data_IF_019121740532
#
_entry.id   IF_019121740532
#
_cell.length_a   1.000
_cell.length_b   1.000
_cell.length_c   1.000
_cell.angle_alpha   90.00
_cell.angle_beta   90.00
_cell.angle_gamma   90.00
#
_symmetry.space_group_name_H-M   'P 1'
#
loop_
_entity.id
_entity.type
_entity.pdbx_description
1 polymer ?
#
# COMPACT_ATOMS: atom_id res chain seq x y z
N UNK A 1 -1.63 -13.24 7.99
CA UNK A 1 -2.56 -14.50 6.62
C UNK A 1 -3.89 -14.47 7.07
N UNK A 2 -4.65 -13.62 6.73
CA UNK A 2 -6.50 -12.98 6.75
C UNK A 2 -6.96 -12.13 5.92
N UNK A 3 -8.34 -12.11 5.69
CA UNK A 3 -9.09 -11.14 4.60
C UNK A 3 -9.35 -10.13 5.32
N UNK A 4 -9.32 -9.89 6.90
CA UNK A 4 -9.45 -9.29 8.27
C UNK A 4 -8.94 -7.96 8.49
N UNK A 5 -7.62 -7.76 8.08
CA UNK A 5 -6.35 -7.21 8.37
C UNK A 5 -6.44 -5.35 8.22
N UNK A 6 -6.82 -4.91 9.24
CA UNK A 6 -6.95 -2.89 9.07
C UNK A 6 -4.81 -2.47 8.71
N UNK A 7 -5.37 -2.11 7.73
CA UNK A 7 -3.91 -1.17 6.96
C UNK A 7 -4.77 0.49 7.34
N UNK A 8 -3.63 1.33 7.41
CA UNK A 8 -3.44 3.03 8.03
C UNK A 8 -3.11 3.58 5.80
N UNK A 9 -3.58 3.83 5.16
CA UNK A 9 -3.23 5.02 4.18
C UNK A 9 -2.70 6.37 5.12
N UNK A 10 -1.19 6.30 4.97
CA UNK A 10 -0.68 7.88 5.60
C UNK A 10 -1.12 8.89 4.83
N UNK A 11 -1.48 9.20 3.51
CA UNK A 11 -1.64 10.35 2.90
C UNK A 11 -3.07 10.76 2.97
N UNK A 12 -4.43 9.76 3.47
CA UNK A 12 -5.15 10.18 3.94
C UNK A 12 -5.93 10.16 4.69
N UNK A 13 -5.16 9.42 5.97
CA UNK A 13 -5.58 9.18 7.31
C UNK A 13 -6.83 8.01 7.71
N UNK A 14 -7.42 7.56 6.66
CA UNK A 14 -8.17 6.39 6.39
C UNK A 14 -7.71 4.95 6.49
N UNK A 15 -8.57 4.16 7.22
CA UNK A 15 -8.03 2.56 7.86
C UNK A 15 -9.08 2.08 6.66
N UNK A 16 -8.83 1.29 6.08
CA UNK A 16 -9.29 -0.33 5.10
C UNK A 16 -9.07 -1.68 5.39
N UNK A 17 -10.06 -2.40 5.72
CA UNK A 17 -9.72 -3.86 5.92
C UNK A 17 -9.10 -4.07 4.71
N UNK A 18 -7.87 -5.45 4.81
CA UNK A 18 -7.13 -5.94 3.52
C UNK A 18 -6.96 -7.04 3.93
N UNK A 19 -6.93 -7.85 2.98
CA UNK A 19 -6.48 -9.22 2.21
C UNK A 19 -4.73 -9.59 2.68
N UNK A 20 -4.10 -10.35 3.05
CA UNK A 20 -2.75 -10.25 3.35
C UNK A 20 -2.23 -11.80 3.53
N UNK A 21 -1.15 -11.76 2.74
CA UNK A 21 -0.83 -13.47 2.93
C UNK A 21 0.61 -13.53 3.04
N UNK A 22 1.37 -12.13 3.57
CA UNK A 22 3.12 -11.93 3.16
C UNK A 22 3.66 -13.01 4.35
N UNK A 23 4.60 -13.49 4.78
CA UNK A 23 5.68 -13.75 6.44
C UNK A 23 6.36 -12.52 6.79
N UNK A 24 6.80 -11.85 5.61
CA UNK A 24 8.02 -10.72 5.53
C UNK A 24 7.66 -9.51 5.53
N UNK A 25 8.26 -8.29 6.13
CA UNK A 25 7.72 -7.71 5.86
C UNK A 25 8.85 -6.81 5.64
N UNK A 26 8.59 -5.36 5.27
CA UNK A 26 9.66 -3.89 4.65
C UNK A 26 10.08 -3.22 5.96
N UNK A 27 11.03 -3.37 6.36
CA UNK A 27 11.93 -2.29 7.46
C UNK A 27 12.07 -0.91 6.76
N UNK A 28 11.36 0.09 7.65
CA UNK A 28 11.22 1.46 7.27
C UNK A 28 13.12 2.08 7.24
N UNK A 29 14.27 1.27 7.68
CA UNK A 29 15.52 2.10 7.64
C UNK A 29 16.05 1.79 6.24
N UNK A 30 16.44 2.94 6.22
CA UNK A 30 17.10 3.31 4.74
C UNK A 30 16.11 3.92 3.77
N UNK A 31 14.56 3.38 3.63
CA UNK A 31 13.51 3.84 2.52
C UNK A 31 14.20 5.41 2.34
N UNK A 32 14.02 6.18 2.84
CA UNK A 32 14.42 7.76 2.30
C UNK A 32 15.72 7.88 1.58
N UNK A 33 16.66 6.96 1.67
CA UNK A 33 18.37 7.20 1.10
C UNK A 33 17.87 6.44 -0.05
N UNK A 34 16.98 5.77 -0.34
CA UNK A 34 16.18 5.32 -1.70
C UNK A 34 15.62 6.01 -2.55
N UNK A 35 15.09 7.30 -1.83
CA UNK A 35 14.12 8.58 -1.68
C UNK A 35 12.54 7.63 -1.99
N UNK A 36 12.29 7.01 -1.39
CA UNK A 36 10.90 6.02 -0.67
C UNK A 36 10.52 6.59 0.18
N UNK A 37 9.35 6.52 0.77
CA UNK A 37 8.62 7.08 2.20
C UNK A 37 7.35 6.23 1.86
N UNK A 38 7.32 6.45 3.84
CA UNK A 38 5.87 5.06 3.67
C UNK A 38 4.32 5.74 3.41
N UNK A 39 3.82 4.67 2.29
CA UNK A 39 2.54 4.80 2.86
C UNK A 39 1.42 4.17 3.42
N UNK A 40 1.49 3.24 3.61
CA UNK A 40 0.41 2.20 4.07
C UNK A 40 1.22 1.68 5.39
N UNK A 41 0.43 1.39 6.88
CA UNK A 41 1.12 0.72 7.65
C UNK A 41 -0.23 -0.51 7.84
N UNK A 42 -0.15 -1.25 8.70
CA UNK A 42 -0.53 -1.92 9.33
C UNK A 42 -1.51 -1.78 10.73
N UNK A 43 -2.85 -1.58 11.14
CA UNK A 43 -2.70 -1.07 12.20
C UNK A 43 -2.79 -2.04 13.59
N UNK A 44 -2.95 -3.05 13.15
CA UNK A 44 -2.32 -4.16 14.35
C UNK A 44 -1.01 -4.07 14.80
N UNK A 45 -0.16 -3.80 14.14
CA UNK A 45 1.28 -4.38 14.04
C UNK A 45 2.38 -3.38 13.68
N UNK A 46 2.01 -1.77 12.80
CA UNK A 46 2.64 -1.27 12.54
C UNK A 46 3.55 -1.32 11.16
N UNK A 47 3.51 -2.62 10.69
CA UNK A 47 4.50 -2.82 9.94
C UNK A 47 4.21 -2.69 8.42
N UNK A 48 4.88 -2.26 7.79
CA UNK A 48 4.52 -1.19 6.66
C UNK A 48 4.45 -2.73 5.16
N UNK A 49 2.96 -1.83 5.08
CA UNK A 49 2.04 -2.26 4.06
C UNK A 49 1.98 -1.57 2.74
N UNK A 50 2.67 -0.92 2.51
CA UNK A 50 2.91 -0.24 1.27
C UNK A 50 4.03 1.47 1.42
N UNK A 51 4.84 1.57 -0.04
CA UNK A 51 5.75 2.55 -0.19
C UNK A 51 5.59 3.29 -1.24
N UNK A 52 5.93 4.01 -1.28
CA UNK A 52 5.80 5.83 -2.86
C UNK A 52 7.09 6.19 -2.85
N UNK A 53 7.73 6.47 -3.85
CA UNK A 53 8.54 7.07 -4.21
C UNK A 53 8.51 8.70 -4.20
N UNK A 54 9.02 9.53 -3.70
CA UNK A 54 8.88 10.73 -3.66
C UNK A 54 8.94 11.97 -5.01
N UNK A 55 9.16 10.68 -6.11
CA UNK A 55 9.54 11.74 -7.26
C UNK A 55 9.48 11.07 -8.13
N UNK A 56 9.74 9.73 -8.32
CA UNK A 56 9.38 8.57 -9.34
C UNK A 56 8.20 8.38 -9.36
N UNK A 57 7.14 7.90 -10.42
CA UNK A 57 5.98 7.06 -10.72
C UNK A 57 6.09 5.83 -10.07
N UNK A 58 6.24 5.73 -8.83
CA UNK A 58 6.88 4.06 -8.67
C UNK A 58 6.11 4.09 -6.92
N UNK A 59 4.77 2.87 -6.95
CA UNK A 59 4.45 2.58 -5.91
C UNK A 59 4.14 1.27 -5.51
N UNK A 60 4.05 0.54 -4.34
CA UNK A 60 4.26 -0.92 -4.60
C UNK A 60 3.15 -0.90 -3.12
N UNK A 61 2.60 -2.13 -2.76
CA UNK A 61 1.08 -2.19 -2.29
C UNK A 61 1.64 -3.74 -1.43
N UNK A 62 2.14 -3.90 0.01
CA UNK A 62 1.68 -5.70 0.62
C UNK A 62 0.89 -6.44 1.02
N UNK A 63 -0.05 -5.86 0.83
CA UNK A 63 -1.36 -6.32 0.86
C UNK A 63 -1.48 -6.62 -0.88
N UNK A 64 -2.92 -7.14 -1.04
CA UNK A 64 -3.78 -7.43 -2.30
C UNK A 64 -4.59 -6.33 -2.64
N UNK A 65 -4.43 -5.48 -3.23
CA UNK A 65 -5.40 -4.40 -3.93
C UNK A 65 -6.76 -5.12 -5.20
N UNK A 66 -6.12 -6.17 -5.85
CA UNK A 66 -7.15 -6.81 -6.22
C UNK A 66 -8.27 -7.21 -5.53
N UNK A 67 -8.19 -7.80 -4.26
CA UNK A 67 -9.05 -8.27 -3.50
C UNK A 67 -9.43 -9.82 -4.28
N UNK A 68 -10.17 -10.72 -3.89
CA UNK A 68 -10.72 -11.85 -4.37
C UNK A 68 -9.81 -13.24 -3.34
N UNK A 69 -10.64 -13.48 -2.56
CA UNK A 69 -11.68 -13.18 -1.48
C UNK A 69 -10.89 -12.12 -0.95
N UNK A 70 -11.97 -10.96 -1.10
CA UNK A 70 -11.44 -9.47 0.34
C UNK A 70 -12.31 -8.65 -0.33
N UNK A 71 -12.31 -6.95 0.50
CA UNK A 71 -13.33 -6.08 0.29
C UNK A 71 -12.52 -5.43 -0.78
N UNK A 72 -13.07 -4.75 -1.92
CA UNK A 72 -12.82 -4.24 -3.03
C UNK A 72 -12.21 -2.04 -2.36
N UNK A 73 -12.14 -2.56 -1.10
CA UNK A 73 -11.98 -1.01 -0.97
C UNK A 73 -10.35 -0.31 -1.31
N UNK A 74 -9.51 -0.41 -1.30
CA UNK A 74 -8.46 -0.87 -2.14
C UNK A 74 -8.08 -0.69 -3.61
N UNK A 75 -9.21 -1.02 -4.69
CA UNK A 75 -9.16 -0.58 -6.13
C UNK A 75 -8.44 0.18 -6.64
N UNK A 76 -8.72 1.39 -5.96
CA UNK A 76 -8.29 2.88 -6.27
C UNK A 76 -6.71 2.97 -6.71
N UNK A 77 -6.08 2.05 -6.21
CA UNK A 77 -4.31 1.90 -6.23
C UNK A 77 -4.08 1.62 -7.83
N UNK A 78 -5.05 0.44 -8.40
CA UNK A 78 -4.86 0.47 -10.46
C UNK A 78 -4.84 1.70 -10.86
N UNK A 79 -6.03 2.50 -10.09
CA UNK A 79 -6.71 4.50 -10.94
C UNK A 79 -5.29 5.19 -10.95
N UNK A 80 -4.64 4.80 -9.23
CA UNK A 80 -3.19 5.25 -9.33
C UNK A 80 -2.07 5.13 -9.93
N UNK A 81 -2.38 4.09 -10.10
CA UNK A 81 -1.04 3.38 -11.45
C UNK A 81 -1.60 3.52 -12.84
N UNK A 82 -2.63 4.06 -13.21
CA UNK A 82 -2.92 3.98 -14.53
C UNK A 82 -2.85 5.61 -14.91
N UNK A 83 -3.32 6.22 -13.51
CA UNK A 83 -2.23 7.76 -13.77
C UNK A 83 -1.43 7.87 -13.86
N UNK A 84 -0.67 7.08 -13.14
CA UNK A 84 1.12 7.24 -13.54
C UNK A 84 1.48 6.42 -14.56
N UNK A 85 0.59 5.78 -15.76
CA UNK A 85 0.82 6.02 -17.06
C UNK A 85 0.74 6.65 -18.00
N UNK A 86 0.00 7.92 -17.50
CA UNK A 86 -0.18 8.58 -18.49
C UNK A 86 -1.66 8.09 -18.96
N UNK A 87 -2.22 7.50 -18.85
CA UNK A 87 -3.53 6.55 -19.39
C UNK A 87 -4.50 7.45 -19.23
N UNK A 88 -5.07 8.09 -18.03
CA UNK A 88 -5.80 9.17 -18.18
C UNK A 88 -5.56 11.00 -18.46
N UNK A 89 -4.98 11.04 -19.70
CA UNK A 89 -4.59 12.09 -19.94
C UNK A 89 -5.12 12.37 -21.46
#
# INVERSE_FOLDING_TARGET
RGQNKPCIDLETGMCYVTSQNHGFAVKEERLEEYGLTVWWLNADDMTIEGIKHRRKPVIATQFHPEASPGPYDTEYVFDLFMNMMGVNG
#
